data_IF_296245317013
#
_entry.id   IF_296245317013
#
_cell.length_a   1.000
_cell.length_b   1.000
_cell.length_c   1.000
_cell.angle_alpha   90.00
_cell.angle_beta   90.00
_cell.angle_gamma   90.00
#
_symmetry.space_group_name_H-M   'P 1'
#
loop_
_entity.id
_entity.type
_entity.pdbx_description
1 polymer ?
#
# COMPACT_ATOMS: atom_id res chain seq x y z
N UNK A 1 -13.86 -14.51 19.13
CA UNK A 1 -13.65 -14.64 17.33
C UNK A 1 -12.92 -13.44 17.33
N UNK A 2 -12.45 -13.26 16.02
CA UNK A 2 -11.61 -11.58 15.56
C UNK A 2 -12.40 -11.65 14.54
N UNK A 3 -12.27 -10.10 15.07
CA UNK A 3 -12.93 -9.02 13.49
C UNK A 3 -11.91 -8.37 12.80
N UNK A 4 -10.97 -8.40 13.14
CA UNK A 4 -9.91 -8.31 11.99
C UNK A 4 -8.46 -9.29 12.17
N UNK A 5 -7.90 -9.10 10.89
CA UNK A 5 -6.81 -10.28 10.96
C UNK A 5 -5.10 -9.36 10.21
N UNK A 6 -4.34 -8.90 11.20
CA UNK A 6 -3.26 -8.00 10.43
C UNK A 6 -2.30 -9.40 10.36
N UNK A 7 -1.29 -8.80 9.65
CA UNK A 7 -0.19 -10.20 8.29
C UNK A 7 0.75 -8.99 8.58
N UNK A 8 2.16 -9.32 9.79
CA UNK A 8 3.20 -9.15 9.47
C UNK A 8 4.21 -10.22 9.10
N UNK A 9 4.51 -9.75 7.77
CA UNK A 9 5.72 -10.75 7.66
C UNK A 9 7.31 -10.33 7.83
N UNK A 10 8.12 -11.26 7.68
CA UNK A 10 9.67 -10.41 7.46
C UNK A 10 9.99 -9.81 6.86
N UNK A 11 9.37 -10.43 5.37
CA UNK A 11 9.65 -9.66 4.33
C UNK A 11 8.37 -8.68 3.76
N UNK A 12 8.63 -7.57 3.30
CA UNK A 12 7.48 -6.94 3.43
C UNK A 12 6.82 -7.68 1.68
N UNK A 13 5.27 -7.51 1.80
CA UNK A 13 4.77 -8.01 0.43
C UNK A 13 5.16 -7.45 -0.89
N UNK A 14 6.32 -7.67 -1.36
CA UNK A 14 6.18 -6.61 -3.17
C UNK A 14 5.51 -7.57 -4.65
N UNK A 15 4.43 -8.68 -4.33
CA UNK A 15 3.83 -9.31 -5.35
C UNK A 15 2.44 -9.76 -4.85
N UNK A 16 1.73 -9.77 -5.50
CA UNK A 16 0.42 -9.78 -5.64
C UNK A 16 0.57 -11.60 -5.02
N UNK A 17 1.70 -12.00 -5.48
CA UNK A 17 1.97 -13.91 -5.73
C UNK A 17 2.92 -14.20 -4.14
N UNK A 18 3.63 -13.31 -3.32
CA UNK A 18 3.97 -13.56 -2.22
C UNK A 18 3.49 -14.10 -1.64
N UNK A 19 4.11 -14.84 -0.30
CA UNK A 19 3.98 -15.85 0.54
C UNK A 19 2.65 -15.65 1.46
N UNK A 20 2.12 -13.83 1.75
CA UNK A 20 1.31 -13.74 2.66
C UNK A 20 -0.03 -13.67 1.75
N UNK A 21 -0.16 -13.17 0.53
CA UNK A 21 -1.29 -12.95 -0.15
C UNK A 21 -1.56 -14.43 -0.45
N UNK A 22 -0.75 -15.10 -0.74
CA UNK A 22 -1.01 -16.58 -1.06
C UNK A 22 -1.48 -18.11 -0.13
N UNK A 23 -0.92 -17.71 1.30
CA UNK A 23 -1.45 -18.21 1.92
C UNK A 23 -2.51 -17.33 2.62
N UNK A 24 -3.64 -16.40 2.27
CA UNK A 24 -4.72 -15.81 2.41
C UNK A 24 -5.88 -16.77 1.61
N UNK A 25 -4.94 -17.02 0.27
CA UNK A 25 -5.71 -17.38 -0.75
C UNK A 25 -6.08 -18.94 -0.39
N UNK A 26 -4.77 -19.77 0.10
CA UNK A 26 -5.21 -21.01 0.31
C UNK A 26 -5.48 -21.25 1.23
N UNK A 27 -5.99 -20.41 2.57
CA UNK A 27 -7.37 -20.20 3.54
C UNK A 27 -8.23 -19.86 3.09
N UNK A 28 -8.83 -20.29 1.65
CA UNK A 28 -9.98 -20.26 1.01
C UNK A 28 -10.58 -18.69 1.65
N UNK A 29 -9.42 -17.50 1.65
CA UNK A 29 -9.93 -16.15 1.85
C UNK A 29 -9.37 -15.44 -0.20
N UNK A 30 -9.67 -13.90 -0.33
CA UNK A 30 -9.84 -12.87 -1.39
C UNK A 30 -8.66 -12.16 -1.07
N UNK A 31 -7.82 -12.17 -2.13
CA UNK A 31 -6.87 -10.81 -1.71
C UNK A 31 -8.14 -9.87 -2.93
N UNK A 32 -8.43 -8.59 -2.14
CA UNK A 32 -8.88 -7.84 -2.93
C UNK A 32 -8.28 -6.45 -3.69
N UNK A 33 -7.02 -6.38 -3.33
CA UNK A 33 -6.00 -5.34 -3.63
C UNK A 33 -4.60 -5.86 -3.11
N UNK A 34 -3.68 -5.50 -3.67
CA UNK A 34 -2.18 -5.36 -4.17
C UNK A 34 -1.82 -3.69 -4.06
N UNK A 35 -1.32 -3.18 -3.08
CA UNK A 35 -0.70 -1.73 -3.57
C UNK A 35 -1.43 -0.60 -2.76
N UNK A 36 -0.60 0.49 -2.71
CA UNK A 36 -1.49 2.18 -1.90
C UNK A 36 -0.39 2.82 -2.55
N UNK A 37 -1.39 4.06 -3.06
CA UNK A 37 -0.67 5.36 -4.07
C UNK A 37 -0.06 5.99 -3.38
N UNK A 38 0.97 5.68 -2.06
CA UNK A 38 1.20 6.17 -1.01
C UNK A 38 2.71 5.86 -0.17
N UNK A 39 3.89 6.74 -0.12
CA UNK A 39 4.91 5.98 0.39
C UNK A 39 5.01 7.11 1.71
N UNK A 40 5.25 6.33 3.09
CA UNK A 40 5.38 5.43 3.24
C UNK A 40 4.17 4.18 3.25
N UNK A 41 3.68 3.34 2.91
CA UNK A 41 3.10 2.15 2.95
C UNK A 41 2.17 1.84 1.63
N UNK A 42 2.85 1.99 0.60
CA UNK A 42 3.15 0.96 -0.68
C UNK A 42 2.63 0.10 -1.05
N UNK A 43 3.27 -0.70 0.19
CA UNK A 43 3.52 -2.44 -0.23
C UNK A 43 2.12 -3.21 0.84
N UNK A 44 1.40 -2.33 1.19
CA UNK A 44 0.31 -2.97 2.08
C UNK A 44 -0.46 -3.99 0.69
N UNK A 45 -1.79 -5.26 1.30
CA UNK A 45 -2.38 -5.58 0.41
C UNK A 45 -3.68 -5.92 1.70
N UNK A 46 -4.77 -5.88 0.78
CA UNK A 46 -6.01 -5.96 1.69
C UNK A 46 -6.76 -7.76 0.56
N UNK A 47 -7.33 -7.41 1.46
CA UNK A 47 -8.34 -9.09 1.72
C UNK A 47 -9.42 -9.06 2.47
N UNK A 48 -10.24 -10.85 2.20
CA UNK A 48 -11.12 -10.92 3.04
C UNK A 48 -10.90 -12.58 3.44
N UNK A 49 -10.79 -12.91 4.34
CA UNK A 49 -11.29 -14.42 5.09
C UNK A 49 -12.41 -14.46 5.73
N UNK A 50 -13.51 -14.96 4.80
CA UNK A 50 -15.03 -15.07 4.97
C UNK A 50 -15.48 -13.55 5.00
N UNK A 51 -15.86 -13.48 6.16
CA UNK A 51 -16.35 -12.05 6.18
C UNK A 51 -15.35 -11.14 7.12
N UNK A 52 -14.10 -11.48 7.03
CA UNK A 52 -13.13 -11.22 7.95
C UNK A 52 -12.13 -10.42 7.68
N UNK A 53 -11.93 -9.14 7.44
CA UNK A 53 -11.15 -7.93 7.12
C UNK A 53 -9.85 -8.75 7.11
N UNK A 54 -8.48 -8.58 6.18
CA UNK A 54 -7.26 -8.40 6.29
C UNK A 54 -6.53 -7.76 5.73
N UNK A 55 -5.30 -7.48 6.55
CA UNK A 55 -4.13 -6.53 5.90
C UNK A 55 -3.23 -6.86 6.66
N UNK A 56 -2.46 -7.17 4.86
CA UNK A 56 -1.08 -7.31 4.78
C UNK A 56 -0.32 -5.96 5.20
N UNK A 57 0.76 -5.88 6.08
CA UNK A 57 1.46 -4.68 6.43
C UNK A 57 2.57 -4.50 6.10
N UNK A 58 2.87 -3.46 5.47
CA UNK A 58 4.22 -3.33 4.79
C UNK A 58 5.23 -2.90 6.12
N UNK A 59 6.45 -3.72 5.74
CA UNK A 59 7.58 -3.40 6.69
C UNK A 59 7.72 -2.04 7.25
N UNK A 60 7.19 -1.31 6.50
CA UNK A 60 7.23 0.31 6.96
C UNK A 60 6.23 0.91 8.80
N UNK A 61 5.09 -0.51 8.77
CA UNK A 61 4.18 -0.34 9.71
C UNK A 61 4.66 -0.37 11.50
N UNK A 62 6.48 -0.95 10.94
CA UNK A 62 6.98 -0.90 12.59
C UNK A 62 7.18 0.08 12.78
N UNK A 63 7.08 1.14 11.97
CA UNK A 63 7.70 2.44 12.46
C UNK A 63 6.71 3.68 13.26
N UNK A 64 7.01 4.52 14.07
CA UNK A 64 5.94 5.43 14.05
C UNK A 64 5.58 6.23 13.33
N UNK A 65 6.16 6.75 12.55
CA UNK A 65 5.75 7.69 11.30
C UNK A 65 4.17 7.13 10.73
N UNK A 66 3.63 8.13 10.39
CA UNK A 66 2.33 7.91 9.61
C UNK A 66 2.29 7.25 8.20
N UNK A 67 1.94 6.18 8.26
CA UNK A 67 1.54 4.96 7.06
C UNK A 67 0.27 5.03 6.11
N UNK A 68 0.30 4.58 4.98
CA UNK A 68 -0.80 4.35 4.29
C UNK A 68 -1.39 3.01 5.28
N UNK A 69 -0.86 2.14 6.03
CA UNK A 69 -1.57 1.22 6.53
C UNK A 69 -2.42 1.87 7.58
N UNK A 70 -1.55 3.00 8.55
CA UNK A 70 -3.48 3.57 9.40
C UNK A 70 -4.42 3.69 8.99
N UNK A 71 -4.41 4.47 7.74
CA UNK A 71 -5.55 5.07 6.92
C UNK A 71 -6.17 3.66 6.56
N UNK A 72 -5.79 2.87 6.57
CA UNK A 72 -6.47 1.77 5.67
C UNK A 72 -7.06 1.11 7.12
N UNK A 73 -6.32 0.86 8.15
CA UNK A 73 -6.50 0.39 9.44
C UNK A 73 -7.64 1.19 10.15
N UNK A 74 -7.89 2.16 10.09
CA UNK A 74 -8.42 3.32 10.52
C UNK A 74 -10.25 3.16 10.04
N UNK A 75 -9.89 2.85 8.66
CA UNK A 75 -11.05 2.65 7.98
C UNK A 75 -12.03 1.22 8.56
N UNK A 76 -10.88 0.20 7.53
CA UNK A 76 -11.55 -1.35 8.52
C UNK A 76 -12.22 -1.47 9.47
N UNK A 77 -11.19 -0.59 10.47
CA UNK A 77 -11.85 -1.03 11.75
C UNK A 77 -13.65 0.06 12.24
N UNK A 78 -13.80 0.94 11.47
CA UNK A 78 -14.72 1.65 11.27
C UNK A 78 -15.88 1.36 10.71
N UNK A 79 -15.51 0.44 10.02
CA UNK A 79 -16.30 -0.60 8.71
C UNK A 79 -16.80 0.15 7.68
N UNK A 80 -15.85 1.42 7.08
CA UNK A 80 -15.86 2.29 6.09
C UNK A 80 -14.92 1.09 5.24
N UNK A 81 -15.81 1.38 3.61
CA UNK A 81 -15.49 0.60 3.15
C UNK A 81 -14.10 0.94 2.27
N UNK A 82 -13.18 0.26 1.50
CA UNK A 82 -11.95 0.39 0.95
C UNK A 82 -12.10 0.14 -0.40
N UNK A 83 -12.59 0.99 -1.29
CA UNK A 83 -12.96 0.98 -2.81
C UNK A 83 -11.67 1.31 -3.46
N UNK A 84 -11.83 1.23 -4.62
CA UNK A 84 -10.54 1.73 -5.98
C UNK A 84 -10.91 3.19 -5.32
N UNK A 85 -11.91 4.19 -5.67
CA UNK A 85 -12.15 5.58 -5.15
C UNK A 85 -11.13 6.23 -4.08
N UNK A 86 -11.62 5.24 -2.70
CA UNK A 86 -11.29 5.71 -1.62
C UNK A 86 -9.82 5.59 -1.64
N UNK A 87 -9.08 4.38 -2.25
CA UNK A 87 -7.68 4.53 -3.05
C UNK A 87 -6.78 5.60 -3.55
N UNK A 88 -7.80 5.70 -4.47
CA UNK A 88 -7.29 7.32 -5.12
C UNK A 88 -7.21 8.16 -4.09
N UNK A 89 -8.24 8.84 -3.44
CA UNK A 89 -8.30 9.80 -2.42
C UNK A 89 -7.01 10.09 -1.51
N UNK A 90 -6.54 8.87 -1.14
CA UNK A 90 -5.11 8.65 -0.40
C UNK A 90 -3.91 9.19 -0.80
N UNK A 91 -4.01 9.02 -2.64
CA UNK A 91 -2.86 9.35 -3.68
C UNK A 91 -2.58 10.79 -3.16
N UNK A 92 -1.01 10.90 -2.80
CA UNK A 92 0.27 12.04 -2.60
C UNK A 92 -0.05 12.54 -4.11
N UNK A 93 -0.28 12.02 -5.27
CA UNK A 93 -0.62 12.96 -6.46
C UNK A 93 0.61 11.89 -7.44
N UNK A 94 0.92 12.15 -8.68
CA UNK A 94 2.01 11.59 -9.66
C UNK A 94 2.90 12.64 -10.46
N UNK A 95 3.06 13.69 -9.49
CA UNK A 95 4.60 14.69 -9.89
C UNK A 95 5.50 14.61 -8.65
N UNK A 96 6.57 13.87 -9.35
CA UNK A 96 7.89 13.75 -8.36
C UNK A 96 8.08 15.59 -8.34
N UNK A 97 8.13 16.45 -7.22
CA UNK A 97 8.68 17.22 -7.01
C UNK A 97 9.51 17.62 -7.14
N UNK A 98 9.59 18.61 -8.61
CA UNK A 98 11.33 18.91 -8.96
C UNK A 98 12.39 19.12 -8.30
N UNK A 99 13.55 17.66 -8.24
CA UNK A 99 14.36 18.08 -7.25
C UNK A 99 15.36 19.46 -7.51
N UNK A 100 15.65 20.05 -6.14
CA UNK A 100 16.42 21.53 -6.77
C UNK A 100 17.28 21.57 -7.23
N UNK A 101 17.76 20.33 -7.72
CA UNK A 101 19.32 19.92 -7.90
C UNK A 101 19.07 19.35 -9.45
N UNK A 102 18.50 19.28 -9.94
CA UNK A 102 17.80 19.42 -11.43
C UNK A 102 18.81 19.66 -12.84
N UNK A 103 20.06 19.38 -13.08
CA UNK A 103 21.25 19.97 -13.81
C UNK A 103 20.83 20.07 -15.06
N UNK A 104 20.93 21.59 -16.13
CA UNK A 104 20.41 22.05 -16.87
C UNK A 104 20.70 21.02 -17.98
N UNK A 105 19.20 21.18 -19.28
CA UNK A 105 18.92 19.86 -19.93
C UNK A 105 20.35 20.07 -20.85
N UNK A 106 19.93 18.60 -21.46
CA UNK A 106 21.45 17.63 -22.17
C UNK A 106 21.86 18.29 -23.61
N UNK A 107 21.45 19.69 -23.53
CA UNK A 107 21.31 19.91 -25.27
C UNK A 107 22.35 21.55 -25.04
N UNK A 108 24.08 21.18 -25.54
CA UNK A 108 24.64 22.38 -26.08
C UNK A 108 23.54 23.35 -27.17
N UNK A 109 23.81 24.66 -26.63
CA UNK A 109 23.27 25.68 -27.67
C UNK A 109 24.17 25.28 -28.95
N UNK A 110 23.49 25.23 -29.70
CA UNK A 110 24.65 25.23 -31.03
C UNK A 110 25.05 27.05 -30.95
N UNK A 111 26.27 27.07 -31.39
CA UNK A 111 26.54 28.69 -31.50
C UNK A 111 26.57 28.92 -33.04
N UNK A 112 25.46 29.26 -33.21
CA UNK A 112 25.39 30.23 -34.85
C UNK A 112 26.26 31.32 -34.33
#
# INVERSE_FOLDING_TARGET
ETDLVLILTSSATSDIHDTAPAALRLAGGQVSRFGMPVDPGNLLFLGSLKDKPVIGLPGCARSPALNGADWVLSRVACGVACDGDSFAEMSVGGLLKEIPTRPQPRRPKSKG
#
